data_IF_935378530585
#
_entry.id   IF_935378530585
#
_cell.length_a   1.000
_cell.length_b   1.000
_cell.length_c   1.000
_cell.angle_alpha   90.00
_cell.angle_beta   90.00
_cell.angle_gamma   90.00
#
_symmetry.space_group_name_H-M   'P 1'
#
loop_
_entity.id
_entity.type
_entity.pdbx_description
1 polymer ?
#
# COMPACT_ATOMS: atom_id res chain seq x y z
N UNK A 1 8.53 19.03 -25.98
CA UNK A 1 8.46 18.41 -25.22
C UNK A 1 8.03 17.48 -25.08
N UNK A 2 8.50 16.87 -24.59
CA UNK A 2 7.81 15.94 -24.51
C UNK A 2 7.58 15.98 -23.67
N UNK A 3 6.31 15.88 -23.29
CA UNK A 3 5.84 15.70 -22.67
C UNK A 3 5.85 14.63 -21.89
N UNK A 4 6.22 14.03 -21.53
CA UNK A 4 6.42 12.60 -20.87
C UNK A 4 5.58 13.20 -19.66
N UNK A 5 4.03 12.76 -20.17
CA UNK A 5 3.93 12.56 -18.69
C UNK A 5 3.99 11.85 -18.12
N UNK A 6 4.54 11.20 -17.40
CA UNK A 6 4.61 10.52 -15.88
C UNK A 6 3.83 10.21 -15.41
N UNK A 7 3.21 8.81 -15.27
CA UNK A 7 2.37 8.28 -14.40
C UNK A 7 2.98 7.74 -13.92
N UNK A 8 2.48 8.04 -12.11
CA UNK A 8 2.95 6.79 -10.95
C UNK A 8 1.61 5.91 -11.55
N UNK A 9 2.02 4.94 -11.81
CA UNK A 9 0.77 3.53 -11.47
C UNK A 9 0.49 3.31 -9.75
N UNK A 10 1.03 3.42 -9.22
CA UNK A 10 0.53 3.28 -7.68
C UNK A 10 1.70 3.69 -7.01
N UNK A 11 1.54 4.13 -5.55
CA UNK A 11 2.12 4.91 -4.89
C UNK A 11 2.34 3.67 -3.38
N UNK A 12 3.28 3.33 -3.15
CA UNK A 12 3.22 2.23 -1.80
C UNK A 12 4.12 3.13 -0.18
N UNK A 13 3.22 2.80 0.18
CA UNK A 13 3.47 3.53 1.47
C UNK A 13 3.31 1.99 2.74
N UNK A 14 4.88 1.51 3.10
CA UNK A 14 4.51 0.84 4.51
C UNK A 14 4.50 0.72 5.62
N UNK A 15 3.35 0.21 6.11
CA UNK A 15 2.69 0.20 7.69
C UNK A 15 2.90 -0.63 8.35
N UNK A 16 3.17 0.11 9.92
CA UNK A 16 3.16 -1.07 10.71
C UNK A 16 1.72 -2.10 11.05
N UNK A 17 0.62 -1.04 10.93
CA UNK A 17 -0.74 -1.31 11.57
C UNK A 17 -1.82 -1.21 9.96
N UNK A 18 -2.03 -2.36 9.53
CA UNK A 18 -2.86 -1.87 8.04
C UNK A 18 -3.89 -1.74 8.49
N UNK A 19 -4.44 -2.04 9.70
CA UNK A 19 -6.28 -1.57 10.00
C UNK A 19 -6.22 -0.42 10.27
N UNK A 20 -5.47 0.74 10.92
CA UNK A 20 -5.28 1.72 11.36
C UNK A 20 -4.86 2.45 10.50
N UNK A 21 -3.85 2.42 9.35
CA UNK A 21 -3.86 3.00 8.44
C UNK A 21 -4.68 2.81 7.37
N UNK A 22 -5.47 1.92 7.03
CA UNK A 22 -6.85 2.00 6.08
C UNK A 22 -7.84 2.79 6.72
N UNK A 23 -7.78 3.18 8.16
CA UNK A 23 -9.00 4.18 8.57
C UNK A 23 -8.48 4.98 8.23
N UNK A 24 -7.49 5.57 8.75
CA UNK A 24 -6.74 6.80 8.44
C UNK A 24 -6.84 7.45 7.35
N UNK A 25 -6.22 6.47 6.17
CA UNK A 25 -5.93 6.97 4.87
C UNK A 25 -7.56 6.96 4.38
N UNK A 26 -8.50 6.12 4.84
CA UNK A 26 -10.08 6.15 4.23
C UNK A 26 -10.66 7.57 4.72
N UNK A 27 -10.84 7.81 6.14
CA UNK A 27 -10.85 9.15 6.24
C UNK A 27 -10.18 10.20 5.53
N UNK A 28 -8.95 10.29 5.33
CA UNK A 28 -7.84 11.37 4.91
C UNK A 28 -8.56 11.74 3.46
N UNK A 29 -8.87 10.65 2.80
CA UNK A 29 -9.35 10.57 1.14
C UNK A 29 -10.45 10.58 1.18
N UNK A 30 -11.38 10.28 1.81
CA UNK A 30 -12.87 10.43 1.98
C UNK A 30 -13.60 8.74 0.92
N UNK A 31 -12.90 7.91 1.03
CA UNK A 31 -13.01 7.05 0.07
C UNK A 31 -12.64 5.75 0.97
N UNK A 32 -13.40 4.93 0.53
CA UNK A 32 -13.45 3.35 1.05
C UNK A 32 -12.44 2.58 0.13
N UNK A 33 -11.38 1.57 0.84
CA UNK A 33 -10.98 0.81 0.33
C UNK A 33 -11.19 0.39 -1.13
N UNK A 34 -10.46 0.26 -2.41
CA UNK A 34 -11.04 -0.52 -3.63
C UNK A 34 -10.87 -2.05 -3.32
N UNK A 35 -9.47 -2.49 -2.63
CA UNK A 35 -9.29 -3.97 -2.50
C UNK A 35 -8.60 -4.15 -1.17
N UNK A 36 -8.98 -5.10 -0.25
CA UNK A 36 -8.21 -5.59 0.68
C UNK A 36 -7.78 -7.17 0.19
N UNK A 37 -6.69 -7.35 0.98
CA UNK A 37 -5.96 -8.65 0.64
C UNK A 37 -4.60 -8.96 1.48
N UNK A 38 -4.15 -10.50 1.46
CA UNK A 38 -3.25 -10.69 1.88
C UNK A 38 -2.58 -11.58 0.83
N UNK A 39 -1.23 -11.49 0.90
CA UNK A 39 -0.38 -12.67 0.42
C UNK A 39 0.67 -13.21 0.93
N UNK A 40 0.20 -14.58 1.55
CA UNK A 40 0.92 -15.54 2.62
C UNK A 40 2.16 -16.03 2.27
N UNK A 41 2.43 -16.14 0.91
CA UNK A 41 3.25 -16.87 0.28
C UNK A 41 4.51 -15.50 0.43
N UNK A 42 4.30 -14.76 0.73
CA UNK A 42 5.52 -13.30 0.69
C UNK A 42 5.20 -12.72 2.09
N UNK A 43 4.01 -12.94 2.93
CA UNK A 43 4.04 -12.71 4.19
C UNK A 43 3.51 -10.66 4.57
N UNK A 44 2.45 -10.99 3.50
CA UNK A 44 2.33 -9.36 3.39
C UNK A 44 0.67 -9.27 3.58
N UNK A 45 0.26 -7.93 3.78
CA UNK A 45 -1.23 -7.78 3.78
C UNK A 45 -0.93 -6.78 2.84
N UNK A 46 -2.30 -5.82 2.10
CA UNK A 46 -2.41 -4.61 1.62
C UNK A 46 -4.05 -4.40 1.70
N UNK A 47 -3.95 -2.87 1.38
CA UNK A 47 -5.12 -2.11 1.04
C UNK A 47 -4.39 -1.54 -0.10
N UNK A 48 -5.72 -1.18 -0.56
CA UNK A 48 -5.61 -0.66 -2.26
C UNK A 48 -6.32 1.06 -2.17
N UNK A 49 -6.45 2.09 -2.23
CA UNK A 49 -7.10 3.06 -2.55
C UNK A 49 -7.01 3.56 -3.97
N UNK A 50 -8.24 3.10 -4.68
CA UNK A 50 -8.25 3.67 -6.29
C UNK A 50 -8.35 5.51 -6.17
N UNK A 51 -7.67 5.73 -6.80
CA UNK A 51 -7.64 7.20 -7.26
C UNK A 51 -8.14 7.68 -8.52
N UNK A 52 -8.60 9.07 -9.07
CA UNK A 52 -8.15 9.36 -10.47
C UNK A 52 -7.48 8.55 -11.61
N UNK A 53 -6.32 8.70 -11.17
CA UNK A 53 -5.10 7.94 -12.00
C UNK A 53 -4.16 7.48 -11.69
N UNK A 54 -4.21 7.31 -10.58
CA UNK A 54 -3.64 5.91 -9.41
C UNK A 54 -3.80 5.65 -8.66
N UNK A 55 -2.85 4.84 -8.21
CA UNK A 55 -3.42 3.82 -6.46
C UNK A 55 -2.24 4.38 -5.58
N UNK A 56 -3.21 3.99 -4.31
CA UNK A 56 -2.34 4.22 -3.15
C UNK A 56 -2.36 2.85 -2.17
N UNK A 57 -1.37 2.38 -2.35
CA UNK A 57 -0.93 0.59 -1.73
C UNK A 57 -0.72 0.94 -0.29
N UNK A 58 -1.14 0.84 0.59
CA UNK A 58 -0.64 0.42 2.18
C UNK A 58 -0.56 -1.23 2.24
N UNK A 59 1.37 -1.49 2.27
CA UNK A 59 1.67 -2.47 2.54
C UNK A 59 2.19 -2.92 3.73
N UNK A 60 1.47 -3.88 4.54
CA UNK A 60 2.13 -4.24 5.77
C UNK A 60 2.60 -5.68 6.10
N UNK A 61 3.09 -6.12 7.34
CA UNK A 61 3.87 -7.17 7.57
C UNK A 61 2.24 -7.88 7.71
N UNK A 62 2.56 -9.37 7.14
CA UNK A 62 1.23 -10.85 7.53
C UNK A 62 2.12 -11.50 7.97
N UNK A 63 2.92 -12.19 9.17
CA UNK A 63 3.31 -13.77 8.91
C UNK A 63 4.68 -13.24 8.19
N UNK A 64 5.60 -14.23 7.48
CA UNK A 64 6.95 -14.11 6.82
C UNK A 64 6.51 -14.61 5.36
N UNK A 65 7.66 -13.87 5.08
CA UNK A 65 8.60 -14.47 3.82
C UNK A 65 9.18 -13.36 3.14
N UNK A 66 9.73 -13.32 1.54
CA UNK A 66 10.54 -11.90 1.22
C UNK A 66 9.84 -10.81 1.02
N UNK A 67 8.35 -10.45 0.97
CA UNK A 67 7.35 -9.42 1.16
C UNK A 67 7.51 -8.97 2.04
N UNK A 68 7.81 -9.65 3.77
CA UNK A 68 7.83 -9.20 5.07
C UNK A 68 9.13 -8.95 4.96
N UNK A 69 9.88 -9.52 4.86
CA UNK A 69 11.10 -8.58 4.90
C UNK A 69 11.53 -7.69 4.16
N UNK A 70 11.35 -7.41 2.86
CA UNK A 70 10.90 -6.08 2.02
C UNK A 70 10.17 -4.93 2.77
N UNK A 71 9.09 -5.10 3.12
CA UNK A 71 8.30 -4.09 4.18
C UNK A 71 8.92 -3.59 5.58
N UNK A 72 9.80 -4.96 6.10
CA UNK A 72 10.67 -4.67 7.58
C UNK A 72 11.76 -3.44 7.45
N UNK A 73 12.60 -3.46 6.02
CA UNK A 73 13.55 -3.12 5.55
C UNK A 73 12.74 -1.27 5.13
N UNK A 74 11.97 -1.38 4.60
CA UNK A 74 10.93 -0.07 4.29
C UNK A 74 10.80 0.79 5.46
N UNK A 75 10.50 -0.27 6.90
CA UNK A 75 9.72 0.54 7.86
C UNK A 75 10.88 0.99 8.94
N UNK A 76 12.42 0.61 8.56
CA UNK A 76 13.20 0.70 9.34
C UNK A 76 14.09 2.25 8.38
N UNK A 77 14.24 2.20 7.35
CA UNK A 77 14.67 3.40 6.95
C UNK A 77 14.24 4.81 7.45
#
# INVERSE_FOLDING_TARGET
MNTHTTTIDHLVIAVSDLEKASADFGLLLGRSPSWQGSHPDYGTANTLFKLDNTYIELLAIQGSGIGADAVAAMLQS
#
